data_IF_625784299843
#
_entry.id   IF_625784299843
#
_cell.length_a   1.000
_cell.length_b   1.000
_cell.length_c   1.000
_cell.angle_alpha   90.00
_cell.angle_beta   90.00
_cell.angle_gamma   90.00
#
_symmetry.space_group_name_H-M   'P 1'
#
loop_
_entity.id
_entity.type
_entity.pdbx_description
1 polymer ?
#
# COMPACT_ATOMS: atom_id res chain seq x y z
N UNK A 1 7.57 8.46 -45.03
CA UNK A 1 7.02 8.29 -43.57
C UNK A 1 7.57 7.29 -42.74
N UNK A 2 8.67 6.43 -43.09
CA UNK A 2 9.75 5.57 -42.18
C UNK A 2 10.38 6.87 -41.31
N UNK A 3 11.17 7.91 -41.51
CA UNK A 3 11.54 8.94 -40.61
C UNK A 3 10.44 9.37 -39.40
N UNK A 4 9.28 9.88 -39.60
CA UNK A 4 8.12 9.82 -38.67
C UNK A 4 7.74 9.08 -37.92
N UNK A 5 8.01 7.77 -38.23
CA UNK A 5 7.92 6.41 -37.18
C UNK A 5 8.82 6.95 -36.43
N UNK A 6 10.46 6.49 -36.41
CA UNK A 6 11.07 6.97 -35.82
C UNK A 6 11.58 7.49 -34.68
N UNK A 7 10.99 9.23 -35.57
CA UNK A 7 11.26 10.59 -34.26
C UNK A 7 10.08 10.03 -33.38
N UNK A 8 8.66 9.78 -33.89
CA UNK A 8 7.80 9.15 -32.63
C UNK A 8 7.95 8.00 -31.61
N UNK A 9 8.85 7.32 -32.06
CA UNK A 9 9.28 5.91 -31.79
C UNK A 9 10.32 6.60 -30.26
N UNK A 10 10.94 7.92 -31.02
CA UNK A 10 11.81 8.33 -29.83
C UNK A 10 11.83 8.83 -29.12
N UNK A 11 10.53 10.14 -29.43
CA UNK A 11 9.80 11.07 -28.58
C UNK A 11 9.00 10.11 -27.55
N UNK A 12 8.49 9.01 -27.62
CA UNK A 12 7.64 8.21 -26.76
C UNK A 12 9.07 7.40 -25.88
N UNK A 13 10.01 6.83 -26.34
CA UNK A 13 11.17 6.44 -25.89
C UNK A 13 11.54 7.78 -24.68
N UNK A 14 11.43 8.75 -25.10
CA UNK A 14 12.22 10.00 -24.20
C UNK A 14 11.05 10.68 -23.44
N UNK A 15 9.55 10.25 -23.73
CA UNK A 15 8.66 9.98 -22.85
C UNK A 15 8.55 8.93 -21.97
N UNK A 16 8.56 7.93 -22.22
CA UNK A 16 8.83 6.81 -21.41
C UNK A 16 10.42 6.56 -20.71
N UNK A 17 11.32 7.84 -21.05
CA UNK A 17 12.23 7.97 -19.91
C UNK A 17 11.48 9.13 -18.97
N UNK A 18 10.94 8.26 -17.84
CA UNK A 18 10.66 9.04 -16.82
C UNK A 18 11.19 9.84 -16.08
N UNK A 19 11.48 10.94 -16.26
CA UNK A 19 12.58 11.12 -15.35
C UNK A 19 12.95 11.10 -13.87
N UNK A 20 14.43 10.02 -14.54
CA UNK A 20 14.71 9.35 -13.01
C UNK A 20 15.36 10.41 -12.50
N UNK A 21 15.00 11.12 -10.74
CA UNK A 21 15.98 11.83 -10.20
C UNK A 21 17.30 11.53 -9.60
N UNK A 22 18.02 12.09 -9.25
CA UNK A 22 19.30 11.99 -8.61
C UNK A 22 19.09 11.78 -6.78
N UNK A 23 18.22 13.03 -6.87
CA UNK A 23 17.93 13.73 -5.52
C UNK A 23 16.31 13.74 -5.48
N UNK A 24 15.17 12.87 -4.33
CA UNK A 24 14.27 12.78 -3.91
C UNK A 24 13.93 13.41 -2.89
N UNK A 25 13.71 15.15 -2.33
CA UNK A 25 13.64 15.97 -1.15
C UNK A 25 12.08 15.56 -1.07
N UNK A 26 11.42 14.58 0.70
CA UNK A 26 10.25 14.32 0.66
C UNK A 26 9.68 15.36 1.79
N UNK A 27 10.56 16.31 2.46
CA UNK A 27 10.56 16.78 3.82
C UNK A 27 9.43 15.61 4.61
N UNK A 28 8.72 16.33 5.35
CA UNK A 28 7.64 15.11 5.95
C UNK A 28 6.86 14.39 5.21
N UNK A 29 6.63 13.99 3.93
CA UNK A 29 5.82 13.47 3.64
C UNK A 29 5.43 11.93 4.08
N UNK A 30 6.52 11.21 4.47
CA UNK A 30 6.29 9.44 5.06
C UNK A 30 5.67 9.70 6.41
N UNK A 31 5.49 10.94 7.00
CA UNK A 31 4.60 10.71 8.51
C UNK A 31 2.96 10.66 7.98
N UNK A 32 2.77 11.20 6.60
CA UNK A 32 1.77 10.67 6.31
C UNK A 32 0.92 9.79 5.36
N UNK A 33 2.12 8.85 4.66
CA UNK A 33 2.47 8.29 3.82
C UNK A 33 2.70 6.55 4.40
N UNK A 34 3.50 6.86 5.22
CA UNK A 34 4.38 5.89 5.22
C UNK A 34 5.73 5.50 5.14
N UNK A 35 6.70 5.21 5.49
CA UNK A 35 7.72 5.25 5.04
C UNK A 35 8.13 3.83 3.94
N UNK A 36 6.91 3.00 4.25
CA UNK A 36 6.53 1.69 3.42
C UNK A 36 6.03 2.16 1.98
N UNK A 37 4.98 3.63 2.36
CA UNK A 37 4.63 4.08 0.59
C UNK A 37 5.70 4.79 0.00
N UNK A 38 6.37 5.83 0.85
CA UNK A 38 7.40 6.55 0.17
C UNK A 38 8.38 5.40 -0.46
N UNK A 39 8.77 3.72 0.01
CA UNK A 39 9.93 3.33 -0.55
C UNK A 39 9.04 2.17 -1.89
N UNK A 40 7.73 2.62 -1.88
CA UNK A 40 7.30 1.77 -2.66
C UNK A 40 6.97 3.34 -3.98
N UNK A 41 7.21 4.33 -3.87
CA UNK A 41 6.85 5.26 -4.75
C UNK A 41 8.06 5.88 -5.36
N UNK A 42 8.79 6.48 -4.48
CA UNK A 42 9.86 7.10 -4.44
C UNK A 42 11.19 5.96 -5.31
N UNK A 43 11.35 5.03 -4.81
CA UNK A 43 12.08 4.03 -5.47
C UNK A 43 12.21 3.90 -7.08
N UNK A 44 11.42 3.63 -7.51
CA UNK A 44 11.11 3.85 -8.69
C UNK A 44 11.38 5.41 -9.63
N UNK A 45 11.40 5.78 -8.93
CA UNK A 45 11.97 7.24 -9.52
C UNK A 45 13.28 7.76 -9.82
N UNK A 46 13.96 6.71 -8.77
CA UNK A 46 15.62 7.24 -8.77
C UNK A 46 16.03 6.61 -9.89
N UNK A 47 17.27 7.43 -10.25
CA UNK A 47 18.29 7.17 -11.28
C UNK A 47 19.06 5.70 -11.02
N UNK A 48 19.60 5.58 -9.67
CA UNK A 48 20.35 4.45 -9.77
C UNK A 48 20.63 4.23 -8.20
N UNK A 49 22.02 3.72 -7.88
CA UNK A 49 22.52 3.26 -6.35
C UNK A 49 23.30 4.55 -5.61
N UNK A 50 23.63 5.70 -6.63
CA UNK A 50 23.96 6.62 -5.80
C UNK A 50 22.82 8.15 -6.08
N UNK A 51 21.58 7.29 -6.56
CA UNK A 51 20.69 8.33 -6.10
C UNK A 51 20.03 8.53 -5.03
N UNK A 52 19.37 8.93 -3.98
CA UNK A 52 18.86 8.72 -2.75
C UNK A 52 17.33 10.17 -2.52
N UNK A 53 16.39 9.34 -1.74
CA UNK A 53 15.14 9.78 -1.07
C UNK A 53 15.53 10.69 0.16
N UNK A 54 15.42 12.06 0.32
CA UNK A 54 16.27 12.39 1.79
C UNK A 54 14.09 12.84 2.34
N UNK A 55 13.84 12.71 3.27
CA UNK A 55 12.49 13.09 4.10
C UNK A 55 13.12 13.49 5.94
N UNK A 56 12.34 13.75 6.38
CA UNK A 56 12.03 14.17 7.56
C UNK A 56 10.56 13.66 8.65
N UNK A 57 11.46 13.11 9.91
CA UNK A 57 10.44 12.57 10.94
C UNK A 57 10.01 13.92 11.68
N UNK A 58 9.03 15.07 11.45
CA UNK A 58 9.11 15.93 12.12
C UNK A 58 7.96 16.12 12.95
N UNK A 59 6.71 15.33 12.78
CA UNK A 59 5.60 15.40 13.35
C UNK A 59 5.10 13.95 14.09
N UNK A 60 6.02 12.92 13.95
CA UNK A 60 5.86 11.84 14.55
C UNK A 60 6.91 11.65 15.22
N UNK A 61 8.00 12.54 15.61
CA UNK A 61 8.95 12.67 16.35
C UNK A 61 9.13 12.22 17.50
N UNK A 62 8.38 12.39 18.41
CA UNK A 62 8.52 11.80 19.94
C UNK A 62 7.83 10.12 20.36
N UNK A 63 7.46 9.87 19.02
CA UNK A 63 6.89 8.03 19.00
C UNK A 63 7.77 6.86 18.81
N UNK A 64 9.27 7.64 18.30
CA UNK A 64 10.25 6.56 18.02
C UNK A 64 11.30 7.10 18.81
N UNK A 65 12.59 6.07 18.85
CA UNK A 65 13.63 6.42 19.59
C UNK A 65 14.83 5.97 18.74
N UNK A 66 14.53 5.56 17.60
CA UNK A 66 16.01 5.23 16.43
C UNK A 66 15.05 5.46 15.03
N UNK A 67 16.18 5.14 14.33
CA UNK A 67 15.93 4.94 12.59
C UNK A 67 14.99 3.92 12.28
N UNK A 68 15.65 2.65 12.81
CA UNK A 68 15.37 1.22 12.72
C UNK A 68 13.72 1.14 13.56
N UNK A 69 13.20 1.65 14.52
CA UNK A 69 12.04 1.63 14.92
C UNK A 69 11.18 2.81 13.62
N UNK A 70 11.36 3.80 13.71
CA UNK A 70 10.41 4.19 12.61
C UNK A 70 9.98 3.99 11.58
N UNK A 71 11.28 3.19 10.76
CA UNK A 71 11.28 2.48 9.51
C UNK A 71 10.43 1.08 9.92
N UNK A 72 10.63 0.21 11.00
CA UNK A 72 9.89 -0.84 11.23
C UNK A 72 8.65 -0.89 11.95
N UNK A 73 8.36 0.62 12.38
CA UNK A 73 6.49 0.91 12.42
C UNK A 73 5.79 0.55 10.97
N UNK A 74 6.49 1.11 10.23
CA UNK A 74 5.50 1.07 9.00
C UNK A 74 6.12 -0.06 7.95
N UNK A 75 7.41 -0.35 8.10
CA UNK A 75 7.46 -1.57 7.00
C UNK A 75 7.46 -2.91 7.21
N UNK A 76 7.60 -2.83 8.74
CA UNK A 76 7.77 -4.52 9.79
C UNK A 76 8.95 -4.95 9.08
N UNK A 77 9.69 -4.19 8.63
CA UNK A 77 11.17 -4.34 8.13
C UNK A 77 12.75 -3.53 9.03
N UNK A 78 13.48 -4.45 9.84
CA UNK A 78 14.55 -3.26 10.29
C UNK A 78 15.33 -2.73 8.88
N UNK A 79 16.13 -1.52 9.13
CA UNK A 79 16.90 -1.06 7.83
C UNK A 79 17.99 -1.81 7.53
N UNK A 80 18.49 -3.76 8.28
CA UNK A 80 19.44 -4.32 8.01
C UNK A 80 18.67 -5.26 7.07
N UNK A 81 17.27 -5.14 6.84
CA UNK A 81 16.63 -6.06 5.96
C UNK A 81 16.11 -5.46 5.17
N UNK A 82 16.14 -3.79 4.79
CA UNK A 82 15.15 -2.98 3.51
C UNK A 82 16.35 -3.80 2.33
N UNK A 83 17.41 -3.57 2.62
CA UNK A 83 18.22 -3.71 1.09
C UNK A 83 17.62 -5.31 0.41
N UNK A 84 17.35 -6.11 1.48
CA UNK A 84 17.50 -7.70 0.57
C UNK A 84 15.79 -7.56 0.72
N UNK A 85 14.59 -6.92 1.07
CA UNK A 85 13.46 -6.84 0.63
C UNK A 85 12.37 -5.69 0.04
N UNK A 86 13.57 -4.87 -0.05
CA UNK A 86 13.22 -3.44 -0.84
C UNK A 86 13.97 -2.60 -1.75
N UNK A 87 15.04 -3.08 -1.77
CA UNK A 87 16.13 -2.67 -2.25
C UNK A 87 16.45 -0.96 -1.89
N UNK A 88 16.15 -0.94 -0.84
CA UNK A 88 16.56 0.48 -0.02
C UNK A 88 17.72 0.38 1.38
N UNK A 89 18.37 1.48 1.74
CA UNK A 89 19.41 1.16 2.11
C UNK A 89 19.43 2.86 2.91
N UNK A 90 19.68 2.51 4.13
CA UNK A 90 19.68 3.65 4.99
C UNK A 90 20.83 4.26 4.78
N UNK A 91 21.71 5.48 4.53
CA UNK A 91 23.06 5.72 4.40
C UNK A 91 23.25 6.85 5.19
N UNK A 92 22.31 6.84 6.36
CA UNK A 92 22.57 8.11 7.78
C UNK A 92 21.41 9.26 7.11
N UNK A 93 22.61 10.32 8.26
CA UNK A 93 21.66 12.10 7.96
C UNK A 93 21.61 12.29 9.53
N UNK A 94 20.86 13.22 9.84
CA UNK A 94 21.41 13.80 11.58
C UNK A 94 20.16 12.78 12.08
N UNK A 95 19.85 11.27 12.33
CA UNK A 95 19.06 10.80 12.99
C UNK A 95 17.76 10.81 12.15
N UNK A 96 16.47 10.27 13.40
CA UNK A 96 15.37 9.58 13.29
C UNK A 96 14.87 11.24 13.35
N UNK A 97 15.17 12.36 14.28
CA UNK A 97 14.46 13.60 14.81
C UNK A 97 15.16 14.31 13.22
N UNK A 98 16.07 14.31 12.44
CA UNK A 98 16.41 15.13 11.32
C UNK A 98 16.31 14.48 10.23
N UNK A 99 16.94 15.12 8.97
CA UNK A 99 17.24 14.07 7.65
C UNK A 99 17.45 12.94 7.61
N UNK A 100 16.83 11.82 6.76
CA UNK A 100 17.18 10.46 7.02
C UNK A 100 17.22 10.29 5.54
N UNK A 101 17.91 9.66 4.87
CA UNK A 101 18.68 9.56 3.88
C UNK A 101 18.77 8.06 3.49
N UNK A 102 18.21 7.80 2.58
CA UNK A 102 17.83 6.31 2.22
C UNK A 102 18.68 6.34 0.32
N UNK A 103 19.36 5.46 -0.12
CA UNK A 103 19.15 5.00 -1.67
C UNK A 103 19.06 3.65 -2.21
N UNK A 104 18.92 3.72 -3.33
CA UNK A 104 18.90 2.15 -4.04
C UNK A 104 20.10 1.41 -2.81
N UNK A 105 20.41 -0.17 -3.21
CA UNK A 105 20.88 -0.65 -2.18
C UNK A 105 21.46 -1.09 -3.68
N UNK A 106 23.59 -0.96 -3.01
CA UNK A 106 23.80 -1.49 -4.59
C UNK A 106 24.13 -2.78 -4.89
N UNK A 107 23.83 -3.22 -6.20
CA UNK A 107 23.75 -4.55 -7.19
C UNK A 107 24.89 -5.58 -7.10
N UNK A 108 25.80 -4.75 -6.50
CA UNK A 108 27.50 -5.28 -6.47
C UNK A 108 26.96 -6.23 -4.71
N UNK A 109 26.48 -5.79 -3.80
CA UNK A 109 26.37 -6.71 -2.65
C UNK A 109 25.26 -7.14 -3.03
N UNK A 110 24.42 -7.92 -3.81
CA UNK A 110 23.87 -9.04 -4.33
C UNK A 110 24.25 -9.87 -5.60
N UNK A 111 25.12 -10.08 -5.80
CA UNK A 111 25.72 -10.55 -6.94
C UNK A 111 24.80 -12.65 -6.51
N UNK A 112 24.31 -12.76 -7.62
CA UNK A 112 23.63 -13.98 -7.25
C UNK A 112 24.43 -15.41 -7.77
N UNK A 113 25.59 -15.22 -6.60
CA UNK A 113 25.75 -16.77 -6.88
C UNK A 113 24.84 -17.72 -6.88
N UNK A 114 24.58 -18.33 -7.80
CA UNK A 114 23.63 -19.73 -7.93
C UNK A 114 22.99 -20.25 -6.73
N UNK A 115 24.32 -20.43 -6.07
CA UNK A 115 23.80 -20.86 -4.15
C UNK A 115 23.55 -20.03 -3.08
N UNK A 116 22.91 -18.27 -3.36
CA UNK A 116 23.07 -17.56 -2.12
C UNK A 116 21.33 -17.61 -1.97
N UNK A 117 20.92 -18.19 -0.72
CA UNK A 117 19.97 -18.39 -0.27
C UNK A 117 19.65 -16.43 -0.44
N UNK A 118 17.85 -16.65 -0.47
CA UNK A 118 17.30 -15.40 -0.24
C UNK A 118 17.73 -15.00 1.40
N UNK A 119 18.26 -13.95 1.47
CA UNK A 119 18.34 -13.24 2.96
C UNK A 119 16.71 -13.44 3.78
N UNK A 120 16.10 -13.54 3.47
CA UNK A 120 14.68 -13.94 3.86
C UNK A 120 14.31 -15.09 3.48
N UNK A 121 13.68 -16.23 4.13
CA UNK A 121 13.52 -16.95 4.20
C UNK A 121 11.83 -17.35 3.90
N UNK A 122 11.41 -18.47 3.11
CA UNK A 122 9.78 -18.59 2.61
C UNK A 122 8.90 -17.89 3.61
N UNK A 123 9.00 -18.76 4.56
CA UNK A 123 8.13 -18.32 6.14
C UNK A 123 8.43 -17.05 6.98
N UNK A 124 9.21 -16.50 6.94
CA UNK A 124 9.30 -15.11 7.03
C UNK A 124 8.94 -14.10 5.96
N UNK A 125 8.77 -14.00 4.43
CA UNK A 125 8.43 -13.79 3.96
C UNK A 125 6.79 -13.25 3.59
N UNK A 126 6.40 -14.63 3.90
CA UNK A 126 4.91 -15.42 3.95
C UNK A 126 4.51 -14.28 5.18
N UNK A 127 5.24 -14.35 5.71
CA UNK A 127 4.66 -13.71 7.03
C UNK A 127 4.55 -12.07 7.41
N UNK A 128 5.61 -11.74 6.50
CA UNK A 128 5.97 -10.25 6.40
C UNK A 128 4.68 -9.52 5.57
N UNK A 129 4.40 -10.36 4.45
CA UNK A 129 3.80 -9.88 3.39
C UNK A 129 2.45 -9.95 3.64
N UNK A 130 1.80 -11.01 4.56
CA UNK A 130 0.67 -11.15 5.63
C UNK A 130 0.36 -10.01 6.59
N UNK A 131 1.30 -10.06 7.31
CA UNK A 131 1.63 -9.01 8.06
C UNK A 131 1.42 -7.21 7.98
N UNK A 132 1.77 -7.30 6.46
CA UNK A 132 1.89 -5.73 6.07
C UNK A 132 0.11 -5.52 5.29
N UNK A 133 -0.53 -6.29 4.67
CA UNK A 133 -1.76 -6.72 4.28
C UNK A 133 -2.62 -6.17 5.23
N UNK A 134 -2.35 -6.88 6.56
CA UNK A 134 -3.21 -6.57 7.59
C UNK A 134 -2.92 -5.14 8.20
N UNK A 135 -1.88 -4.75 8.44
CA UNK A 135 -1.90 -3.71 8.96
C UNK A 135 -2.26 -2.08 7.65
N UNK A 136 -2.14 -2.65 6.42
CA UNK A 136 -2.88 -2.05 5.71
C UNK A 136 -4.47 -2.23 5.41
N UNK A 137 -5.26 -3.23 6.05
CA UNK A 137 -6.58 -3.24 5.95
C UNK A 137 -7.09 -3.02 7.53
N UNK A 138 -6.54 -3.17 8.59
CA UNK A 138 -6.58 -2.60 9.90
C UNK A 138 -6.08 -1.35 10.81
N UNK A 139 -6.84 -0.87 10.57
CA UNK A 139 -6.05 0.53 11.73
C UNK A 139 -5.22 -0.43 13.64
N UNK A 140 -4.14 -0.07 13.71
CA UNK A 140 -3.76 -0.63 14.78
C UNK A 140 -4.19 -0.04 15.75
N UNK A 141 -4.69 -0.05 17.08
CA UNK A 141 -5.35 0.42 18.26
C UNK A 141 -4.59 1.49 18.68
N UNK A 142 -4.92 3.01 18.61
CA UNK A 142 -3.57 4.05 19.05
C UNK A 142 -4.37 4.77 20.39
N UNK A 143 -3.58 5.50 21.12
CA UNK A 143 -4.03 5.89 22.45
C UNK A 143 -4.16 7.50 22.16
N UNK A 144 -5.63 8.01 21.79
CA UNK A 144 -6.64 9.15 21.30
C UNK A 144 -5.39 9.96 21.80
N UNK A 145 -4.91 9.83 23.12
CA UNK A 145 -3.81 11.25 23.89
C UNK A 145 -2.50 11.20 23.10
N UNK A 146 -2.07 10.61 22.63
CA UNK A 146 -0.71 10.06 22.12
C UNK A 146 -0.23 10.52 20.87
N UNK A 147 -0.33 11.45 19.83
CA UNK A 147 0.09 11.56 18.53
C UNK A 147 -0.67 11.38 17.56
N UNK A 148 -0.59 12.14 16.29
CA UNK A 148 -0.88 11.86 15.35
C UNK A 148 -0.19 11.13 14.57
N UNK A 149 -0.29 9.95 14.23
CA UNK A 149 0.50 8.78 13.73
C UNK A 149 -0.36 8.95 12.19
N UNK A 150 -0.44 9.18 11.45
CA UNK A 150 -1.29 9.17 10.26
C UNK A 150 -0.32 7.89 8.90
N UNK A 151 -1.38 6.67 9.37
CA UNK A 151 -0.80 5.53 8.61
C UNK A 151 -2.00 5.59 6.95
N UNK A 152 -1.19 5.62 5.91
CA UNK A 152 -2.17 5.53 4.85
C UNK A 152 -2.49 4.13 4.56
N UNK A 153 -4.03 3.94 4.85
CA UNK A 153 -4.64 2.81 5.15
C UNK A 153 -5.16 2.58 3.78
N UNK A 154 -4.31 1.77 3.04
CA UNK A 154 -5.19 1.61 1.27
C UNK A 154 -4.27 0.23 0.97
N UNK A 155 -5.21 -0.98 0.48
CA UNK A 155 -5.00 -1.67 0.52
C UNK A 155 -4.40 -1.69 -0.86
N UNK A 156 -4.53 -0.73 -1.45
CA UNK A 156 -3.64 -0.76 -3.03
C UNK A 156 -1.90 -0.22 -2.83
N UNK A 157 -1.64 -0.06 -1.26
CA UNK A 157 -0.25 0.10 -1.14
C UNK A 157 0.23 -1.55 -1.16
N UNK A 158 -0.13 -2.69 -0.75
CA UNK A 158 0.25 -3.95 -0.83
C UNK A 158 0.25 -4.04 -2.46
N UNK A 159 -0.69 -3.43 -3.50
CA UNK A 159 -0.49 -4.41 -4.74
C UNK A 159 0.80 -3.49 -5.19
N UNK A 160 1.14 -2.22 -4.72
CA UNK A 160 2.08 -1.37 -5.64
C UNK A 160 3.68 -1.87 -4.59
N UNK A 161 3.36 -2.52 -3.46
CA UNK A 161 4.52 -3.68 -2.97
C UNK A 161 4.73 -5.01 -4.08
N UNK A 162 3.76 -5.41 -4.29
CA UNK A 162 3.85 -6.68 -5.36
C UNK A 162 4.04 -6.59 -6.31
N UNK A 163 4.24 -5.30 -7.31
CA UNK A 163 4.39 -4.83 -7.82
C UNK A 163 6.25 -4.55 -8.18
N UNK A 164 6.35 -4.05 -7.23
CA UNK A 164 7.78 -3.44 -6.96
C UNK A 164 8.77 -5.03 -6.59
N UNK A 165 8.18 -5.71 -6.14
CA UNK A 165 8.66 -6.87 -5.54
C UNK A 165 9.35 -7.72 -7.14
N UNK A 166 8.01 -7.89 -8.04
CA UNK A 166 8.11 -8.20 -9.13
C UNK A 166 9.13 -7.22 -10.27
N UNK A 167 9.14 -6.18 -10.26
CA UNK A 167 9.85 -5.29 -11.30
C UNK A 167 11.46 -5.09 -10.56
N UNK A 168 11.67 -5.44 -9.41
CA UNK A 168 12.91 -5.58 -9.66
C UNK A 168 13.58 -7.09 -9.26
N UNK A 169 12.79 -8.09 -9.61
CA UNK A 169 12.97 -9.74 -9.18
C UNK A 169 13.69 -9.81 -7.50
N UNK A 170 13.07 -9.04 -6.59
CA UNK A 170 13.58 -9.15 -5.01
C UNK A 170 12.98 -10.49 -4.58
N UNK A 171 12.21 -11.30 -4.91
CA UNK A 171 11.98 -12.38 -4.87
C UNK A 171 11.53 -13.43 -5.85
N UNK A 172 11.14 -14.59 -5.77
CA UNK A 172 10.87 -15.64 -6.30
C UNK A 172 9.21 -15.27 -6.76
N UNK A 173 8.93 -15.20 -8.04
CA UNK A 173 7.76 -14.64 -8.60
C UNK A 173 6.47 -15.49 -7.86
N UNK A 174 6.90 -17.14 -7.84
CA UNK A 174 6.09 -17.68 -7.57
C UNK A 174 5.83 -17.51 -6.07
N UNK A 175 6.74 -17.00 -5.08
CA UNK A 175 6.53 -16.80 -3.62
C UNK A 175 5.18 -15.58 -3.67
N UNK A 176 5.30 -14.84 -4.54
CA UNK A 176 4.61 -13.58 -4.70
C UNK A 176 3.01 -14.20 -5.21
N UNK A 177 3.07 -14.87 -6.28
CA UNK A 177 1.77 -15.85 -6.95
C UNK A 177 0.97 -16.62 -5.47
N UNK A 178 2.05 -17.47 -5.16
CA UNK A 178 1.51 -18.33 -4.36
C UNK A 178 1.04 -17.25 -2.75
N UNK A 179 1.38 -16.50 -2.34
CA UNK A 179 0.22 -15.36 -1.43
C UNK A 179 -0.35 -14.77 -1.95
N UNK A 180 -0.57 -14.29 -3.28
CA UNK A 180 -1.76 -13.63 -3.57
C UNK A 180 -2.80 -14.42 -3.86
N UNK A 181 -2.42 -15.28 -4.44
CA UNK A 181 -3.23 -16.81 -4.53
C UNK A 181 -4.39 -16.82 -3.23
N UNK A 182 -3.38 -17.33 -1.80
CA UNK A 182 -4.11 -17.48 -0.61
C UNK A 182 -4.62 -16.17 0.04
N UNK A 183 -4.52 -15.09 -0.63
CA UNK A 183 -5.01 -13.87 -0.27
C UNK A 183 -6.57 -14.09 -0.54
N UNK A 184 -6.39 -14.25 -2.30
CA UNK A 184 -7.43 -13.89 -2.96
C UNK A 184 -8.80 -15.65 -3.00
N UNK A 185 -8.17 -16.19 -2.45
CA UNK A 185 -8.87 -17.70 -2.39
C UNK A 185 -9.38 -17.67 -1.05
N UNK A 186 -9.03 -16.46 0.01
CA UNK A 186 -9.53 -16.44 1.42
C UNK A 186 -8.77 -17.78 2.39
N UNK A 187 -7.35 -18.62 1.78
CA UNK A 187 -6.95 -19.32 2.39
C UNK A 187 -5.82 -19.40 3.02
N UNK A 188 -5.95 -18.12 3.60
CA UNK A 188 -4.28 -17.52 4.35
C UNK A 188 -4.62 -18.05 5.70
N UNK A 189 -3.23 -19.12 6.03
CA UNK A 189 -2.54 -19.74 7.04
C UNK A 189 -1.48 -19.46 7.14
N UNK A 190 -1.24 -18.55 8.67
CA UNK A 190 0.06 -17.07 8.65
C UNK A 190 0.27 -17.36 10.34
N UNK A 191 1.93 -17.19 10.54
CA UNK A 191 1.96 -16.53 11.76
C UNK A 191 1.43 -15.11 12.04
N UNK A 192 1.22 -14.40 10.88
CA UNK A 192 1.22 -12.84 10.86
C UNK A 192 0.09 -12.61 11.72
N UNK A 193 0.15 -11.70 12.50
CA UNK A 193 -0.80 -10.56 13.55
C UNK A 193 -1.22 -9.25 13.21
N UNK A 194 -1.88 -9.15 13.68
CA UNK A 194 -2.14 -7.15 13.95
C UNK A 194 -1.30 -6.81 14.89
N UNK A 195 -0.55 -6.08 14.68
CA UNK A 195 0.00 -5.37 16.01
C UNK A 195 -0.81 -5.19 17.23
N UNK A 196 -0.86 -5.07 18.57
CA UNK A 196 -2.33 -4.58 19.11
C UNK A 196 -2.03 -3.26 19.90
N UNK A 197 -0.97 -2.66 19.24
CA UNK A 197 -0.43 -1.31 19.73
C UNK A 197 0.35 0.07 19.01
N UNK A 198 0.49 1.19 19.13
CA UNK A 198 1.24 2.03 18.43
C UNK A 198 1.64 2.97 19.24
N UNK A 199 3.13 2.73 19.19
CA UNK A 199 4.14 2.62 17.98
C UNK A 199 4.45 0.92 18.23
N UNK A 200 4.75 0.45 16.96
CA UNK A 200 4.62 -0.85 16.97
C UNK A 200 6.70 -0.76 16.48
N UNK A 201 7.22 -1.48 17.33
CA UNK A 201 8.83 -2.29 17.81
C UNK A 201 9.17 -3.42 16.87
N UNK A 202 10.25 -3.52 17.21
CA UNK A 202 11.08 -4.56 16.69
C UNK A 202 10.71 -5.58 17.32
N UNK A 203 10.42 -5.94 18.75
CA UNK A 203 10.26 -6.67 19.70
C UNK A 203 8.61 -7.67 18.64
N UNK A 204 7.91 -6.88 18.16
CA UNK A 204 6.74 -7.81 17.50
C UNK A 204 7.39 -8.82 16.54
N UNK A 205 8.60 -8.68 15.79
CA UNK A 205 8.76 -8.97 14.97
C UNK A 205 9.22 -11.13 15.80
N UNK A 206 9.55 -10.60 17.16
CA UNK A 206 9.94 -12.22 18.03
C UNK A 206 8.71 -12.56 18.06
N UNK A 207 7.74 -11.71 18.53
CA UNK A 207 6.59 -11.88 19.09
C UNK A 207 5.77 -13.17 17.93
N UNK A 208 5.68 -12.83 16.82
CA UNK A 208 5.57 -13.33 15.27
C UNK A 208 5.84 -14.32 15.40
N UNK A 209 7.57 -14.47 15.18
CA UNK A 209 8.16 -15.67 15.50
C UNK A 209 7.57 -17.05 16.64
N UNK A 210 6.66 -16.44 17.35
CA UNK A 210 6.86 -17.22 18.45
C UNK A 210 5.26 -17.99 18.29
N UNK A 211 4.18 -17.25 17.53
CA UNK A 211 2.72 -17.68 17.26
C UNK A 211 3.05 -18.78 16.41
N UNK A 212 1.46 -19.58 16.56
CA UNK A 212 1.15 -20.40 15.81
C UNK A 212 1.14 -20.09 14.80
N UNK A 213 0.44 -21.17 13.93
CA UNK A 213 -0.31 -20.87 12.39
C UNK A 213 -1.67 -20.74 12.60
N UNK A 214 -2.22 -20.15 12.45
CA UNK A 214 -3.82 -18.99 12.12
C UNK A 214 -4.32 -19.07 10.79
N UNK A 215 -5.85 -19.84 10.66
CA UNK A 215 -6.19 -19.18 9.54
C UNK A 215 -6.86 -17.70 9.68
N UNK A 216 -6.03 -17.05 8.70
CA UNK A 216 -6.73 -15.05 8.69
C UNK A 216 -7.87 -15.31 7.80
N UNK A 217 -9.07 -14.65 8.40
CA UNK A 217 -10.25 -14.22 7.67
C UNK A 217 -10.29 -13.02 6.77
N UNK A 218 -10.12 -13.16 5.58
CA UNK A 218 -9.91 -11.50 4.88
C UNK A 218 -11.29 -11.55 4.04
N UNK A 219 -12.69 -12.44 4.48
CA UNK A 219 -13.76 -12.27 3.82
C UNK A 219 -13.95 -10.98 3.53
N UNK A 220 -13.92 -9.32 5.04
CA UNK A 220 -14.27 -8.23 4.70
C UNK A 220 -13.75 -7.67 3.76
N UNK A 221 -12.98 -7.82 3.02
CA UNK A 221 -11.70 -7.41 2.37
C UNK A 221 -11.47 -7.86 0.94
N UNK A 222 -12.32 -9.45 0.43
CA UNK A 222 -11.97 -9.89 -0.73
C UNK A 222 -12.73 -9.42 -2.03
N UNK A 223 -13.65 -8.84 -1.30
CA UNK A 223 -13.77 -7.59 -2.95
C UNK A 223 -13.66 -6.13 -3.01
N UNK A 224 -12.72 -5.73 -2.39
CA UNK A 224 -11.74 -5.03 -2.84
C UNK A 224 -10.54 -5.56 -3.33
N UNK A 225 -9.83 -6.63 -2.68
CA UNK A 225 -8.31 -7.10 -2.73
C UNK A 225 -8.57 -7.81 -4.48
N UNK A 226 -10.08 -8.66 -4.60
CA UNK A 226 -10.28 -8.95 -6.12
C UNK A 226 -10.25 -8.08 -7.03
N UNK A 227 -10.78 -6.77 -6.97
CA UNK A 227 -10.98 -5.82 -7.53
C UNK A 227 -9.41 -5.21 -8.19
N UNK A 228 -8.89 -4.90 -7.01
CA UNK A 228 -7.37 -4.56 -6.94
C UNK A 228 -6.40 -5.91 -7.69
N UNK A 229 -6.75 -6.62 -7.97
CA UNK A 229 -6.10 -7.51 -8.75
C UNK A 229 -6.43 -7.52 -9.51
N UNK A 230 -7.98 -7.48 -9.85
CA UNK A 230 -7.67 -7.82 -11.47
C UNK A 230 -7.48 -6.36 -12.30
N UNK A 231 -7.35 -4.45 -11.95
CA UNK A 231 -6.74 -3.90 -12.01
C UNK A 231 -5.21 -3.91 -12.04
N UNK A 232 -4.63 -4.75 -11.10
CA UNK A 232 -2.98 -5.00 -11.60
C UNK A 232 -2.30 -5.88 -12.20
N UNK A 233 -3.36 -7.37 -12.22
CA UNK A 233 -3.00 -8.20 -13.20
C UNK A 233 -2.51 -7.78 -14.37
N UNK A 234 -2.42 -7.17 -15.49
CA UNK A 234 -1.58 -6.67 -16.15
C UNK A 234 -0.53 -5.98 -16.35
N UNK A 235 -0.20 -5.54 -15.66
CA UNK A 235 0.90 -5.09 -14.77
C UNK A 235 1.81 -5.71 -14.51
N UNK A 236 1.11 -6.94 -13.70
CA UNK A 236 2.24 -8.10 -13.41
C UNK A 236 2.65 -9.24 -14.40
N UNK A 237 1.93 -8.97 -15.46
CA UNK A 237 2.15 -9.57 -16.56
C UNK A 237 3.26 -8.92 -17.75
N UNK A 238 3.23 -7.37 -17.54
CA UNK A 238 3.95 -6.80 -18.72
C UNK A 238 5.39 -6.97 -17.47
N UNK A 239 5.60 -6.62 -16.41
CA UNK A 239 7.03 -6.65 -15.80
C UNK A 239 7.50 -8.28 -15.87
N UNK A 240 6.74 -9.00 -16.82
CA UNK A 240 7.07 -10.60 -16.98
C UNK A 240 8.11 -10.89 -18.26
N UNK A 241 9.47 -10.28 -18.12
CA UNK A 241 10.50 -10.70 -19.27
C UNK A 241 11.09 -12.40 -19.59
N UNK A 242 10.61 -13.15 -17.98
CA UNK A 242 10.60 -14.74 -18.38
C UNK A 242 9.76 -15.17 -17.79
N UNK A 243 8.57 -15.96 -18.53
CA UNK A 243 7.78 -16.42 -18.12
C UNK A 243 6.52 -16.03 -17.70
N UNK A 244 5.05 -16.17 -18.20
CA UNK A 244 3.99 -15.32 -18.01
C UNK A 244 3.68 -15.90 -15.98
N UNK A 245 3.58 -14.36 -15.46
CA UNK A 245 2.75 -14.27 -14.23
C UNK A 245 1.25 -14.51 -14.19
N UNK A 246 1.23 -16.04 -13.62
CA UNK A 246 -0.06 -16.69 -13.77
C UNK A 246 -0.66 -16.29 -12.50
N UNK A 247 -2.11 -16.29 -12.51
CA UNK A 247 -2.96 -16.41 -10.89
C UNK A 247 -3.68 -17.55 -11.40
N UNK A 248 -3.82 -18.65 -10.84
CA UNK A 248 -4.26 -19.93 -10.83
C UNK A 248 -5.88 -19.93 -10.46
N UNK A 249 -5.90 -18.85 -9.32
CA UNK A 249 -7.57 -18.47 -8.88
C UNK A 249 -8.05 -17.43 -9.90
N UNK A 250 -7.83 -16.90 -11.39
CA UNK A 250 -8.34 -15.58 -12.06
C UNK A 250 -9.53 -16.03 -12.17
N UNK A 251 -10.18 -17.13 -12.30
CA UNK A 251 -12.18 -17.38 -12.04
C UNK A 251 -12.58 -16.77 -11.05
N UNK A 252 -12.15 -16.10 -9.69
CA UNK A 252 -12.97 -15.56 -8.44
C UNK A 252 -12.58 -13.95 -9.00
N UNK A 253 -11.67 -13.37 -9.96
CA UNK A 253 -11.42 -11.81 -10.24
C UNK A 253 -12.68 -11.45 -11.16
N UNK A 254 -13.06 -10.54 -10.62
CA UNK A 254 -14.33 -9.58 -11.48
C UNK A 254 -13.41 -9.33 -12.84
N UNK A 255 -14.41 -9.40 -13.70
CA UNK A 255 -14.34 -8.88 -15.13
C UNK A 255 -14.05 -7.57 -15.37
N UNK A 256 -12.88 -7.19 -16.25
CA UNK A 256 -12.42 -5.61 -16.00
C UNK A 256 -13.41 -4.97 -16.39
N UNK A 257 -14.45 -5.05 -17.27
CA UNK A 257 -15.40 -4.39 -17.64
C UNK A 257 -16.67 -3.98 -16.50
N UNK A 258 -16.54 -4.87 -15.73
CA UNK A 258 -17.47 -4.65 -14.45
C UNK A 258 -16.91 -4.14 -13.84
N UNK A 259 -15.52 -3.23 -13.77
CA UNK A 259 -14.77 -2.39 -12.71
C UNK A 259 -15.01 -1.01 -13.49
N UNK A 260 -16.20 0.06 -12.99
CA UNK A 260 -16.31 1.26 -13.34
C UNK A 260 -15.32 1.87 -12.87
N UNK A 261 -14.49 2.59 -13.99
CA UNK A 261 -13.61 3.74 -13.82
C UNK A 261 -14.29 5.32 -13.71
N UNK A 262 -14.15 5.76 -12.36
CA UNK A 262 -14.49 7.07 -12.25
C UNK A 262 -13.40 8.15 -12.74
N UNK A 263 -14.43 9.02 -13.34
CA UNK A 263 -13.53 10.37 -13.97
C UNK A 263 -14.06 11.45 -13.06
N UNK A 264 -13.31 11.65 -12.22
CA UNK A 264 -13.31 12.92 -11.99
C UNK A 264 -13.20 14.58 -12.63
N UNK A 265 -14.48 15.17 -12.62
CA UNK A 265 -14.71 16.21 -13.15
C UNK A 265 -14.21 17.33 -12.66
N UNK A 266 -13.77 18.05 -12.41
CA UNK A 266 -14.18 19.30 -11.31
C UNK A 266 -14.88 20.66 -12.08
N UNK A 267 -15.96 20.41 -11.62
CA UNK A 267 -16.96 21.72 -12.16
C UNK A 267 -16.68 22.72 -11.14
N UNK A 268 -16.24 23.72 -11.50
CA UNK A 268 -15.57 24.84 -10.50
C UNK A 268 -16.05 25.46 -9.73
N UNK A 269 -17.14 25.30 -8.71
CA UNK A 269 -18.22 25.11 -8.03
C UNK A 269 -18.71 24.35 -6.90
N UNK A 270 -18.29 23.35 -6.42
CA UNK A 270 -18.03 22.06 -5.47
C UNK A 270 -17.61 20.92 -5.92
N UNK A 271 -16.96 20.02 -5.14
CA UNK A 271 -16.75 18.60 -5.57
C UNK A 271 -18.37 17.87 -5.20
N UNK A 272 -18.42 17.01 -6.50
CA UNK A 272 -19.39 16.21 -6.44
C UNK A 272 -18.99 15.00 -6.96
N UNK A 273 -18.80 13.86 -6.11
CA UNK A 273 -18.80 12.61 -6.67
C UNK A 273 -19.92 11.74 -6.79
N UNK A 274 -20.13 11.63 -8.23
CA UNK A 274 -21.40 11.83 -9.14
C UNK A 274 -21.82 10.11 -8.69
N UNK A 275 -20.99 9.04 -8.26
CA UNK A 275 -21.18 7.50 -7.79
C UNK A 275 -19.84 6.79 -7.26
N UNK A 276 -20.00 6.27 -5.87
CA UNK A 276 -19.05 5.74 -5.27
C UNK A 276 -19.38 4.18 -4.90
N UNK A 277 -18.28 3.43 -5.21
CA UNK A 277 -18.53 2.34 -5.58
C UNK A 277 -18.71 1.40 -3.84
N UNK A 278 -17.79 1.89 -3.12
CA UNK A 278 -17.42 1.34 -1.97
C UNK A 278 -17.49 2.13 -0.78
N UNK A 279 -17.95 2.15 0.28
CA UNK A 279 -17.95 2.63 1.74
C UNK A 279 -18.01 1.59 2.82
N UNK A 280 -16.58 0.98 3.31
CA UNK A 280 -16.40 -0.10 4.28
C UNK A 280 -16.88 0.39 5.46
N UNK A 281 -17.95 0.69 5.87
CA UNK A 281 -18.30 1.03 7.44
C UNK A 281 -17.54 -0.04 8.50
N UNK A 282 -17.15 0.43 9.35
CA UNK A 282 -16.58 -0.65 10.01
C UNK A 282 -17.42 0.16 11.28
N UNK A 283 -17.67 -1.04 12.48
CA UNK A 283 -18.52 -0.43 13.69
C UNK A 283 -17.74 -0.88 14.16
N UNK A 284 -17.26 -0.15 15.51
CA UNK A 284 -16.23 -0.52 16.70
C UNK A 284 -17.06 -0.89 17.72
N UNK A 285 -17.52 -1.64 18.56
CA UNK A 285 -18.03 -2.20 19.68
C UNK A 285 -17.67 -2.65 20.35
N UNK A 286 -16.59 -1.83 22.06
CA UNK A 286 -16.23 -1.98 23.38
C UNK A 286 -14.98 -2.83 22.13
N UNK A 287 -14.17 -2.46 21.52
CA UNK A 287 -13.02 -3.01 21.27
C UNK A 287 -12.71 -4.34 20.05
N UNK A 288 -14.29 -4.56 20.03
CA UNK A 288 -14.50 -5.52 19.02
C UNK A 288 -14.70 -4.88 17.64
N UNK A 289 -14.43 -5.01 16.04
CA UNK A 289 -14.78 -4.72 14.69
C UNK A 289 -15.80 -5.79 14.54
N UNK A 290 -16.95 -4.87 14.19
CA UNK A 290 -17.67 -5.61 12.72
C UNK A 290 -17.75 -4.85 11.71
N UNK A 291 -17.31 -5.58 10.57
CA UNK A 291 -17.55 -5.63 9.33
C UNK A 291 -19.12 -5.83 8.82
N UNK A 292 -20.45 -4.63 8.54
CA UNK A 292 -21.34 -5.00 8.02
C UNK A 292 -21.38 -4.69 6.39
N UNK A 293 -21.50 -5.41 5.58
CA UNK A 293 -21.41 -5.68 4.25
C UNK A 293 -23.29 -5.18 3.93
N UNK A 294 -23.62 -3.92 3.27
CA UNK A 294 -24.72 -3.93 2.56
C UNK A 294 -24.86 -3.23 1.29
N UNK A 295 -24.73 -4.27 0.23
CA UNK A 295 -24.55 -4.05 -1.11
C UNK A 295 -26.15 -4.02 -1.69
N UNK A 296 -27.14 -3.23 -1.87
CA UNK A 296 -27.86 -2.51 -2.55
C UNK A 296 -28.77 -1.18 -2.21
N UNK A 297 -28.14 0.02 -2.73
CA UNK A 297 -28.46 1.28 -3.00
C UNK A 297 -29.50 0.93 -4.41
N UNK A 298 -30.74 1.13 -3.90
CA UNK A 298 -31.98 1.10 -5.11
C UNK A 298 -31.90 3.05 -5.58
N UNK A 299 -31.06 3.73 -6.48
CA UNK A 299 -31.67 4.91 -6.91
C UNK A 299 -32.48 5.19 -7.87
N UNK A 300 -34.03 5.25 -6.50
CA UNK A 300 -34.60 6.71 -7.84
C UNK A 300 -33.58 8.19 -7.70
N UNK A 301 -33.92 8.87 -8.90
CA UNK A 301 -33.31 9.93 -8.63
C UNK A 301 -33.93 11.63 -7.67
N UNK A 302 -33.04 11.63 -6.80
CA UNK A 302 -33.49 12.23 -6.05
C UNK A 302 -33.13 14.07 -6.65
N UNK A 303 -34.28 14.98 -6.89
CA UNK A 303 -34.19 16.09 -6.67
C UNK A 303 -33.19 16.95 -6.14
N UNK A 304 -32.90 18.21 -6.88
CA UNK A 304 -31.73 18.55 -6.03
C UNK A 304 -31.35 18.70 -3.88
N UNK A 305 -32.48 18.82 -3.19
CA UNK A 305 -32.18 19.32 -2.42
C UNK A 305 -32.27 18.59 -0.89
N UNK A 306 -31.83 17.24 -1.37
CA UNK A 306 -31.66 16.36 0.18
C UNK A 306 -30.36 15.95 0.39
N UNK A 307 -29.33 16.16 1.11
CA UNK A 307 -28.75 15.67 1.61
C UNK A 307 -29.21 14.13 2.61
N UNK A 308 -28.64 13.08 1.74
CA UNK A 308 -28.57 12.07 2.24
C UNK A 308 -27.82 11.45 3.44
N UNK A 309 -28.41 11.96 5.16
CA UNK A 309 -28.55 11.35 6.48
C UNK A 309 -28.82 10.08 6.39
N UNK A 310 -28.12 9.68 6.45
CA UNK A 310 -28.64 7.54 6.76
C UNK A 310 -29.07 7.66 8.68
N UNK A 311 -30.13 7.15 8.50
CA UNK A 311 -30.66 6.93 10.11
C UNK A 311 -30.40 5.67 10.25
N UNK A 312 -29.43 5.27 11.09
CA UNK A 312 -29.44 4.03 11.38
C UNK A 312 -30.44 3.69 12.78
N UNK A 313 -31.41 2.64 12.54
CA UNK A 313 -31.90 1.78 13.27
C UNK A 313 -31.30 0.68 13.74
N UNK A 314 -30.68 0.70 15.15
CA UNK A 314 -30.38 -0.31 15.93
C UNK A 314 -31.33 -1.10 16.21
N UNK A 315 -31.85 -2.68 16.01
CA UNK A 315 -32.62 -3.47 16.90
C UNK A 315 -32.62 -3.30 18.18
N UNK A 316 -33.49 -2.56 18.79
CA UNK A 316 -33.75 -2.28 20.15
C UNK A 316 -32.07 -2.94 21.55
N UNK A 317 -31.24 -1.87 21.14
CA UNK A 317 -30.52 -2.13 22.14
C UNK A 317 -30.01 -0.29 23.04
N UNK A 318 -30.48 -0.17 24.18
CA UNK A 318 -30.29 1.36 24.88
C UNK A 318 -28.82 2.01 24.79
N UNK A 319 -28.42 2.06 23.64
CA UNK A 319 -26.62 2.41 24.07
C UNK A 319 -26.52 2.93 22.83
N UNK A 320 -25.77 3.90 23.15
CA UNK A 320 -25.76 4.98 22.02
C UNK A 320 -24.26 4.43 21.23
N UNK A 321 -23.37 4.06 20.41
CA UNK A 321 -22.06 3.48 19.47
C UNK A 321 -21.45 5.46 18.64
N UNK A 322 -20.64 5.27 19.13
CA UNK A 322 -20.03 5.65 17.69
C UNK A 322 -20.32 5.63 16.46
N UNK A 323 -20.15 5.85 15.12
CA UNK A 323 -19.63 5.58 13.64
C UNK A 323 -19.07 6.21 13.04
N UNK A 324 -17.70 5.34 12.80
CA UNK A 324 -16.63 6.41 12.15
C UNK A 324 -16.56 5.62 10.44
N UNK A 325 -16.71 6.85 9.76
CA UNK A 325 -16.40 6.46 8.81
C UNK A 325 -14.81 6.36 7.77
N UNK A 326 -14.36 5.31 7.47
CA UNK A 326 -12.56 5.62 7.46
C UNK A 326 -12.24 5.39 6.24
N UNK A 327 -12.65 5.37 5.26
CA UNK A 327 -11.82 5.76 4.04
C UNK A 327 -13.13 5.81 2.91
N UNK A 328 -12.79 6.61 2.02
CA UNK A 328 -12.86 6.89 0.67
C UNK A 328 -10.99 7.44 -0.04
N UNK A 329 -11.36 5.94 -1.31
CA UNK A 329 -9.98 6.19 -1.88
C UNK A 329 -10.35 7.78 -3.15
N UNK A 330 -9.37 8.16 -2.87
CA UNK A 330 -8.85 9.75 -3.80
C UNK A 330 -8.17 9.41 -4.99
N UNK A 331 -8.44 10.06 -5.90
CA UNK A 331 -7.31 9.65 -7.03
C UNK A 331 -7.49 11.11 -7.51
N UNK A 332 -5.88 11.58 -7.17
CA UNK A 332 -5.25 13.01 -7.66
C UNK A 332 -4.65 12.86 -8.98
N UNK A 333 -5.03 13.56 -9.86
CA UNK A 333 -4.65 13.89 -11.38
C UNK A 333 -4.06 15.35 -11.23
N UNK A 334 -2.98 15.79 -10.94
CA UNK A 334 -1.98 16.68 -10.91
C UNK A 334 -1.54 17.02 -12.59
N UNK A 335 -2.63 17.18 -13.34
CA UNK A 335 -2.30 17.73 -14.61
C UNK A 335 -2.21 19.01 -14.46
N UNK A 336 -1.35 19.93 -15.05
CA UNK A 336 -0.95 21.43 -15.14
C UNK A 336 -1.70 22.38 -15.58
N UNK A 337 -1.90 23.76 -15.05
CA UNK A 337 -2.64 24.75 -15.64
C UNK A 337 -2.66 26.17 -14.72
N UNK A 338 -1.26 26.70 -14.34
CA UNK A 338 -1.29 28.06 -14.61
C UNK A 338 -0.48 28.94 -15.34
N UNK A 339 -0.69 29.28 -16.40
CA UNK A 339 -0.28 30.23 -17.39
C UNK A 339 -1.25 31.32 -17.34
N UNK A 340 -0.87 32.82 -17.05
CA UNK A 340 -1.31 33.92 -17.21
C UNK A 340 -1.97 34.17 -16.18
N UNK A 341 -1.78 35.29 -16.07
CA UNK A 341 -2.94 36.73 -14.69
C UNK A 341 -1.59 37.38 -13.75
#
# INVERSE_FOLDING_TARGET
>A
SLLKGKEKEKEEKEREASEKYTRIFLSNIPDYTSVLGTFVDASGALQGENSCVVFNNMYNCPLWRSVDEYVYATTFLTTKQLPDCLKMQHRGGNGWRGNMVFSLAPFSSLSPSPSQNLSISRVEFDTWMITTLLSLCLPTVRELKVYYEVRGITTQRWFLLLLRLIEKDIVPRHWISEVLESVLTNSVKSKARMPTGSPVDSSFSTQLAKNNKATIDLSPFLVELRTLATMYLPLFTSYSTCGSFALPCSSLLPKQERIRRYRHTNMGKGWCIHQAVFCVGFLVFNGEWFAHHKTQMNYERPSYDKVLYTHFKTPQSKKKGEIQLLSCVEFHNSGEGLMSG
#
